data_IF_420596802142
#
_entry.id   IF_420596802142
#
_cell.length_a   1.000
_cell.length_b   1.000
_cell.length_c   1.000
_cell.angle_alpha   90.00
_cell.angle_beta   90.00
_cell.angle_gamma   90.00
#
_symmetry.space_group_name_H-M   'P 1'
#
loop_
_entity.id
_entity.type
_entity.pdbx_description
1 polymer ?
#
# COMPACT_ATOMS: atom_id res chain seq x y z
N UNK A 1 -34.54 0.43 -3.36
CA UNK A 1 -33.19 0.13 -4.40
C UNK A 1 -31.98 -0.34 -3.58
N UNK A 2 -31.39 -1.26 -4.10
CA UNK A 2 -29.77 -1.53 -2.81
C UNK A 2 -28.80 -1.03 -4.21
N UNK A 3 -27.76 -0.41 -2.71
CA UNK A 3 -26.67 0.02 -3.47
C UNK A 3 -25.54 -1.28 -3.14
N UNK A 4 -24.68 -1.79 -4.12
CA UNK A 4 -23.49 -2.75 -3.55
C UNK A 4 -22.05 -2.17 -3.28
N UNK A 5 -21.67 -2.26 -2.09
CA UNK A 5 -20.17 -1.97 -1.66
C UNK A 5 -19.55 -2.85 -1.96
N UNK A 6 -18.19 -3.12 -2.77
CA UNK A 6 -17.33 -4.31 -2.43
C UNK A 6 -16.11 -3.44 -2.20
N UNK A 7 -15.42 -4.03 -1.69
CA UNK A 7 -13.57 -4.11 -1.35
C UNK A 7 -12.86 -4.92 -2.22
N UNK A 8 -12.16 -4.36 -2.63
CA UNK A 8 -10.88 -5.00 -3.06
C UNK A 8 -10.14 -5.51 -1.80
N UNK A 9 -9.50 -6.83 -2.12
CA UNK A 9 -8.35 -7.53 -0.87
C UNK A 9 -6.93 -7.59 -1.37
N UNK A 10 -6.00 -6.70 -0.59
CA UNK A 10 -4.85 -7.18 -2.03
C UNK A 10 -4.16 -7.79 -0.53
N UNK A 11 -3.50 -9.09 -0.11
CA UNK A 11 -2.74 -9.77 0.85
C UNK A 11 -1.30 -9.94 0.24
N UNK A 12 -0.95 -9.52 1.21
CA UNK A 12 0.77 -10.00 1.08
C UNK A 12 1.28 -9.57 -0.36
N UNK A 13 1.19 -8.62 -0.65
CA UNK A 13 1.77 -8.16 -2.00
C UNK A 13 3.33 -8.06 -1.36
N UNK A 14 4.44 -9.20 -1.96
CA UNK A 14 5.63 -8.77 -1.61
C UNK A 14 6.39 -8.17 -2.60
N UNK A 15 7.42 -7.90 -2.43
CA UNK A 15 9.30 -7.55 -3.51
C UNK A 15 9.80 -6.65 -2.51
N UNK A 16 10.64 -6.50 -2.92
CA UNK A 16 12.10 -6.11 -2.43
C UNK A 16 12.18 -4.36 -2.80
N UNK A 17 12.27 -3.29 -1.61
CA UNK A 17 12.82 -2.15 -1.60
C UNK A 17 13.52 -1.19 -0.68
N UNK A 18 14.55 -0.50 -0.85
CA UNK A 18 14.98 0.26 -0.37
C UNK A 18 13.78 1.30 0.42
N UNK A 19 13.62 0.66 1.43
CA UNK A 19 13.21 1.59 2.74
C UNK A 19 13.39 1.61 3.76
N UNK A 20 13.53 2.74 4.98
CA UNK A 20 14.09 3.17 6.46
C UNK A 20 15.23 4.05 6.18
N UNK A 21 15.06 4.40 7.66
CA UNK A 21 16.22 5.60 8.25
C UNK A 21 17.62 4.93 8.35
N UNK A 22 17.67 3.76 9.06
CA UNK A 22 18.91 3.34 9.43
C UNK A 22 20.28 3.47 8.07
N UNK A 23 21.12 3.63 8.61
CA UNK A 23 22.41 3.19 7.40
C UNK A 23 22.24 2.06 6.38
N UNK A 24 21.82 1.12 6.72
CA UNK A 24 22.44 -0.68 6.08
C UNK A 24 20.98 -0.49 5.35
N UNK A 25 19.59 0.30 5.76
CA UNK A 25 18.44 0.43 5.15
C UNK A 25 18.99 0.40 3.37
N UNK A 26 19.12 1.99 3.80
CA UNK A 26 19.75 3.05 2.42
C UNK A 26 20.71 2.54 1.36
N UNK A 27 20.99 1.69 2.17
CA UNK A 27 22.77 1.08 0.79
C UNK A 27 21.68 -0.85 0.17
N UNK A 28 21.07 -1.35 0.70
CA UNK A 28 20.79 -2.75 0.65
C UNK A 28 19.04 -2.71 0.22
N UNK A 29 18.13 -3.17 -0.59
CA UNK A 29 17.08 -3.59 -0.57
C UNK A 29 16.85 -4.55 0.69
N UNK A 30 15.31 -4.57 1.03
CA UNK A 30 14.49 -5.51 1.85
C UNK A 30 13.49 -6.09 1.51
N UNK A 31 13.26 -7.19 1.94
CA UNK A 31 11.46 -8.12 1.81
C UNK A 31 10.63 -6.52 2.11
N UNK A 32 9.55 -6.26 1.48
CA UNK A 32 8.03 -5.57 2.53
C UNK A 32 7.11 -6.41 1.76
N UNK A 33 6.16 -6.24 2.65
CA UNK A 33 4.68 -6.85 2.57
C UNK A 33 3.82 -5.73 2.11
N UNK A 34 2.89 -5.55 1.75
CA UNK A 34 2.07 -4.66 1.39
C UNK A 34 0.14 -5.55 1.59
N UNK A 35 -0.52 -4.30 2.21
CA UNK A 35 -2.05 -5.38 1.91
C UNK A 35 -2.34 -3.88 2.28
N UNK A 36 -3.52 -4.17 1.17
CA UNK A 36 -4.54 -2.87 0.85
C UNK A 36 -5.84 -3.54 0.95
N UNK A 37 -7.30 -2.54 1.70
CA UNK A 37 -8.22 -2.88 1.35
C UNK A 37 -9.06 -1.74 0.58
N UNK A 38 -9.51 -1.81 -0.19
CA UNK A 38 -10.19 -0.48 -1.19
C UNK A 38 -11.66 -0.74 -1.51
N UNK A 39 -12.64 -0.04 -0.90
CA UNK A 39 -14.06 0.25 -0.72
C UNK A 39 -14.40 0.71 -1.65
N UNK A 40 -15.15 0.65 -3.00
CA UNK A 40 -15.80 1.04 -3.78
C UNK A 40 -17.48 1.02 -4.21
N UNK A 41 -18.19 1.44 -4.55
CA UNK A 41 -19.78 1.39 -4.38
C UNK A 41 -19.98 1.09 -6.16
N UNK A 42 -20.65 0.01 -6.26
CA UNK A 42 -21.34 -0.34 -7.57
C UNK A 42 -20.32 -1.34 -8.47
N UNK A 43 -20.39 -1.87 -9.30
CA UNK A 43 -19.46 -2.80 -10.58
C UNK A 43 -19.52 -2.07 -11.35
N UNK A 44 -19.81 -0.56 -11.79
CA UNK A 44 -19.33 -0.06 -12.46
C UNK A 44 -18.32 1.10 -12.35
N UNK A 45 -17.73 1.12 -11.05
CA UNK A 45 -16.93 1.95 -10.62
C UNK A 45 -15.68 1.10 -9.96
N UNK A 46 -15.67 -0.32 -11.01
CA UNK A 46 -14.52 -1.26 -10.51
C UNK A 46 -13.30 -0.32 -10.77
N UNK A 47 -11.98 -1.17 -9.68
CA UNK A 47 -10.63 -0.70 -9.91
C UNK A 47 -9.84 -2.03 -10.17
N UNK A 48 -8.86 -1.85 -11.59
CA UNK A 48 -8.19 -3.22 -11.46
C UNK A 48 -7.36 -2.94 -10.72
N UNK A 49 -7.37 -4.25 -9.49
CA UNK A 49 -6.59 -4.74 -8.49
C UNK A 49 -4.84 -4.58 -9.15
N UNK A 50 -4.90 -5.14 -10.35
CA UNK A 50 -3.14 -5.52 -10.95
C UNK A 50 -2.53 -4.51 -11.16
N UNK A 51 -3.43 -3.32 -11.98
CA UNK A 51 -3.21 -1.99 -11.78
C UNK A 51 -2.45 -1.51 -10.83
N UNK A 52 -3.30 -1.45 -9.46
CA UNK A 52 -3.34 -0.82 -8.16
C UNK A 52 -1.75 -1.60 -7.74
N UNK A 53 -1.52 -2.97 -7.48
CA UNK A 53 -0.23 -3.72 -7.14
C UNK A 53 0.83 -3.01 -8.13
N UNK A 54 0.84 -2.81 -9.21
CA UNK A 54 1.61 -2.37 -10.23
C UNK A 54 2.47 -1.03 -9.38
N UNK A 55 1.32 -0.14 -9.49
CA UNK A 55 1.65 1.28 -8.96
C UNK A 55 1.92 1.33 -7.41
N UNK A 56 1.81 0.67 -6.23
CA UNK A 56 1.89 0.14 -5.00
C UNK A 56 3.48 -0.08 -5.62
N UNK A 57 4.10 -0.90 -6.14
CA UNK A 57 5.35 -1.77 -6.20
C UNK A 57 6.69 -0.39 -7.08
N UNK A 58 5.71 0.22 -7.47
CA UNK A 58 6.64 0.95 -9.18
C UNK A 58 7.31 2.27 -7.85
N UNK A 59 5.90 2.64 -7.20
CA UNK A 59 6.18 3.50 -6.17
C UNK A 59 6.99 3.34 -5.28
N UNK A 60 7.13 2.30 -4.73
CA UNK A 60 8.09 2.10 -3.41
C UNK A 60 9.64 2.19 -4.07
N UNK A 61 9.63 1.22 -5.15
CA UNK A 61 11.00 0.74 -5.42
C UNK A 61 11.43 2.35 -6.10
N UNK A 62 10.97 3.31 -7.12
CA UNK A 62 11.49 4.27 -7.59
C UNK A 62 11.43 5.08 -6.12
N UNK A 63 11.14 5.22 -5.55
CA UNK A 63 10.87 6.75 -4.38
C UNK A 63 11.91 5.93 -2.88
N UNK A 64 12.26 4.90 -2.73
CA UNK A 64 12.74 5.11 -1.79
C UNK A 64 13.19 5.67 -0.32
N UNK A 65 11.62 5.54 -0.10
CA UNK A 65 11.22 6.44 1.30
C UNK A 65 12.05 5.69 2.14
N UNK A 66 12.08 6.98 3.09
CA UNK A 66 12.74 6.70 4.34
C UNK A 66 11.84 6.76 5.80
N UNK A 67 10.85 6.77 5.82
CA UNK A 67 9.71 6.31 6.71
C UNK A 67 8.88 5.46 5.83
N UNK A 68 8.03 4.75 6.96
CA UNK A 68 6.69 3.58 6.23
C UNK A 68 5.47 4.51 6.13
N UNK A 69 5.40 5.64 7.10
CA UNK A 69 4.72 6.49 6.79
C UNK A 69 4.57 7.72 5.55
N UNK A 70 5.43 7.63 4.89
CA UNK A 70 5.79 8.23 3.77
C UNK A 70 5.33 7.98 2.47
N UNK A 71 5.53 6.80 2.79
CA UNK A 71 5.42 5.75 1.93
C UNK A 71 3.51 5.57 1.37
N UNK A 72 3.38 5.35 2.60
CA UNK A 72 1.86 5.20 3.03
C UNK A 72 1.24 6.33 2.41
N UNK A 73 1.64 7.39 2.53
CA UNK A 73 0.53 8.48 2.62
C UNK A 73 0.92 8.97 0.98
N UNK A 74 1.97 8.56 0.07
CA UNK A 74 2.69 8.44 -0.93
C UNK A 74 1.48 7.83 -1.83
N UNK A 75 1.37 6.56 -1.39
CA UNK A 75 0.59 5.28 -2.21
C UNK A 75 -0.86 6.21 -2.03
N UNK A 76 -1.45 6.13 -0.55
CA UNK A 76 -2.71 6.94 -0.49
C UNK A 76 -3.00 8.26 -1.65
N UNK A 77 -2.03 8.93 -1.41
CA UNK A 77 -2.26 10.00 -2.59
C UNK A 77 -2.40 9.72 -3.89
N UNK A 78 -2.04 8.92 -4.95
CA UNK A 78 -1.66 8.48 -5.92
C UNK A 78 -3.21 7.63 -6.00
N UNK A 79 -3.46 7.26 -5.26
CA UNK A 79 -4.81 6.10 -5.56
C UNK A 79 -5.79 6.83 -4.94
N UNK A 80 -6.26 7.74 -4.21
CA UNK A 80 -7.45 8.27 -4.48
C UNK A 80 -7.56 9.48 -5.29
N UNK A 81 -6.22 10.26 -6.08
CA UNK A 81 -6.50 10.90 -6.89
C UNK A 81 -6.49 10.08 -8.55
N UNK A 82 -6.18 8.84 -8.52
CA UNK A 82 -6.22 8.10 -10.04
C UNK A 82 -7.73 7.45 -10.53
N UNK A 83 -8.47 6.59 -8.88
CA UNK A 83 -8.82 6.70 -8.78
C UNK A 83 -10.47 7.27 -7.40
N UNK A 84 -10.97 8.49 -8.38
CA UNK A 84 -12.40 9.18 -7.39
C UNK A 84 -13.24 8.65 -6.86
N UNK A 85 -13.46 6.96 -6.97
CA UNK A 85 -14.84 6.44 -6.67
C UNK A 85 -13.91 5.60 -5.64
N UNK A 86 -12.87 5.81 -5.02
CA UNK A 86 -12.86 4.80 -3.72
C UNK A 86 -13.46 5.40 -2.54
N UNK A 87 -13.76 5.06 -1.55
CA UNK A 87 -14.94 5.12 -0.37
C UNK A 87 -13.73 5.61 0.29
N UNK A 88 -13.25 4.50 0.83
CA UNK A 88 -11.94 3.84 1.81
C UNK A 88 -11.19 3.43 1.55
N UNK A 89 -9.67 3.30 2.26
CA UNK A 89 -8.79 3.18 1.83
C UNK A 89 -7.88 2.52 2.86
N UNK A 90 -7.42 1.31 3.25
CA UNK A 90 -6.71 0.80 4.32
C UNK A 90 -5.20 -0.05 4.05
N UNK A 91 -4.52 0.92 3.95
CA UNK A 91 -2.90 0.44 3.67
C UNK A 91 -1.99 0.19 5.13
N UNK A 92 -1.99 -0.85 4.49
CA UNK A 92 -0.35 -1.56 5.55
C UNK A 92 0.99 -1.88 5.12
N UNK A 93 1.97 -1.56 5.82
CA UNK A 93 3.49 -2.01 4.78
C UNK A 93 4.13 -2.67 6.38
N UNK A 94 4.53 -3.57 6.17
CA UNK A 94 5.33 -4.28 6.87
C UNK A 94 6.72 -4.52 6.47
N UNK A 95 7.77 -4.87 7.23
CA UNK A 95 9.05 -5.47 7.34
C UNK A 95 9.18 -6.54 7.84
N UNK A 96 9.13 -7.74 7.02
CA UNK A 96 9.23 -8.97 7.73
C UNK A 96 10.36 -9.31 8.27
N UNK A 97 11.66 -8.70 7.93
CA UNK A 97 13.13 -9.53 7.82
C UNK A 97 13.28 -8.63 8.58
N UNK A 98 13.07 -7.14 9.33
CA UNK A 98 13.63 -5.92 10.11
C UNK A 98 14.12 -6.41 11.49
N UNK A 99 13.35 -7.28 12.08
CA UNK A 99 13.71 -7.77 13.60
C UNK A 99 13.22 -9.75 13.19
N UNK A 100 14.12 -10.22 14.26
CA UNK A 100 14.15 -11.73 14.26
C UNK A 100 12.86 -12.28 14.99
N UNK A 101 12.27 -11.36 16.17
CA UNK A 101 11.42 -11.79 16.37
C UNK A 101 9.70 -11.22 16.78
N UNK A 102 9.75 -10.47 15.73
CA UNK A 102 8.22 -9.82 15.52
C UNK A 102 8.17 -9.30 14.15
N UNK A 103 7.06 -9.56 13.55
CA UNK A 103 6.65 -9.07 12.27
C UNK A 103 6.39 -7.23 12.43
N UNK A 104 7.08 -6.21 11.88
CA UNK A 104 7.01 -4.88 12.10
C UNK A 104 5.92 -4.43 10.93
N UNK A 105 5.37 -3.56 11.51
CA UNK A 105 4.63 -2.10 10.05
C UNK A 105 4.07 -1.07 10.43
N UNK A 106 3.63 -0.38 9.80
CA UNK A 106 3.01 0.42 9.86
C UNK A 106 1.33 0.44 8.96
N UNK A 107 0.33 1.23 9.64
CA UNK A 107 -1.04 1.21 8.90
C UNK A 107 -1.58 1.92 9.07
N UNK A 108 -2.82 2.84 7.86
CA UNK A 108 -3.37 3.88 7.83
C UNK A 108 -4.83 3.45 7.24
N UNK A 109 -5.38 4.29 7.72
CA UNK A 109 -7.43 4.16 7.19
C UNK A 109 -7.56 5.65 7.00
N UNK A 110 -7.99 5.47 5.73
CA UNK A 110 -8.68 7.43 5.12
C UNK A 110 -9.90 6.62 5.01
N UNK A 111 -10.63 7.77 4.86
CA UNK A 111 -11.98 7.61 4.58
C UNK A 111 -12.35 8.72 3.61
N UNK A 112 -13.02 8.65 2.61
CA UNK A 112 -13.51 9.96 1.55
C UNK A 112 -14.88 9.91 1.73
#
# INVERSE_FOLDING_TARGET
>A
MRIENYRIIIENLEFEAIIGILSHERKETQKVLVNAEIEYEGKENFIDYAKVCEIIENLMKEKKFLLIEDALEAIECILSEKYPQIKSLKLKIQKPEILKNALVGVEILRKY
#
